data_IF_458699466612
#
_entry.id   IF_458699466612
#
_cell.length_a   1.000
_cell.length_b   1.000
_cell.length_c   1.000
_cell.angle_alpha   90.00
_cell.angle_beta   90.00
_cell.angle_gamma   90.00
#
_symmetry.space_group_name_H-M   'P 1'
#
loop_
_entity.id
_entity.type
_entity.pdbx_description
1 polymer ?
#
# COMPACT_ATOMS: atom_id res chain seq x y z
N UNK A 1 -10.56 -7.57 13.18
CA UNK A 1 -10.65 -6.49 12.15
C UNK A 1 -9.70 -5.37 12.90
N UNK A 2 -9.29 -4.74 11.58
CA UNK A 2 -8.87 -3.48 11.93
C UNK A 2 -9.43 -2.64 12.08
N UNK A 3 -9.19 -1.61 12.79
CA UNK A 3 -9.84 -0.08 13.08
C UNK A 3 -10.95 0.69 11.60
N UNK A 4 -12.08 0.57 11.71
CA UNK A 4 -12.66 1.49 10.43
C UNK A 4 -12.09 2.75 10.86
N UNK A 5 -11.42 3.51 9.39
CA UNK A 5 -11.06 4.94 9.90
C UNK A 5 -12.37 5.99 9.57
N UNK A 6 -13.33 5.48 8.90
CA UNK A 6 -14.71 6.19 8.40
C UNK A 6 -15.53 5.83 8.79
N UNK A 7 -16.94 6.34 9.11
CA UNK A 7 -18.42 5.94 8.48
C UNK A 7 -18.11 6.05 6.77
N UNK A 8 -19.31 4.79 6.70
CA UNK A 8 -19.32 4.62 5.27
C UNK A 8 -20.35 5.82 4.47
N UNK A 9 -20.81 6.51 4.98
CA UNK A 9 -21.89 7.82 4.61
C UNK A 9 -21.18 8.67 4.29
N UNK A 10 -19.72 8.66 4.51
CA UNK A 10 -18.72 10.21 4.68
C UNK A 10 -18.19 10.22 2.90
N UNK A 11 -18.43 9.25 2.41
CA UNK A 11 -18.15 8.71 0.96
C UNK A 11 -19.19 9.09 -0.37
N UNK A 12 -20.33 9.87 0.23
CA UNK A 12 -21.37 9.35 -0.64
C UNK A 12 -20.89 10.26 -2.11
N UNK A 13 -21.52 9.37 -3.21
CA UNK A 13 -20.82 9.70 -4.42
C UNK A 13 -19.59 9.19 -5.00
N UNK A 14 -18.95 8.29 -3.97
CA UNK A 14 -17.87 7.89 -4.11
C UNK A 14 -18.15 6.29 -4.78
N UNK A 15 -16.98 5.60 -5.68
CA UNK A 15 -17.10 4.31 -6.16
C UNK A 15 -16.63 3.84 -5.64
N UNK A 16 -16.85 3.15 -4.03
CA UNK A 16 -16.10 2.75 -2.99
C UNK A 16 -15.94 1.29 -3.33
N UNK A 17 -14.56 0.55 -4.00
CA UNK A 17 -14.63 -0.87 -3.61
C UNK A 17 -15.44 -1.70 -2.50
N UNK A 18 -16.41 -2.89 -2.72
CA UNK A 18 -16.68 -2.93 -1.29
C UNK A 18 -16.43 -5.16 -1.70
N UNK A 19 -16.35 -4.72 -0.66
CA UNK A 19 -15.47 -6.45 -0.66
C UNK A 19 -16.47 -7.46 0.65
N UNK A 20 -17.04 -8.38 0.34
CA UNK A 20 -17.98 -9.62 0.95
C UNK A 20 -17.04 -9.98 2.13
N UNK A 21 -16.14 -9.95 1.92
CA UNK A 21 -14.99 -10.98 2.92
C UNK A 21 -13.54 -10.33 2.98
N UNK A 22 -13.08 -10.90 4.07
CA UNK A 22 -11.62 -10.75 4.63
C UNK A 22 -11.15 -11.76 5.04
N UNK A 23 -9.43 -12.04 4.92
CA UNK A 23 -8.46 -12.96 5.33
C UNK A 23 -7.76 -11.79 6.30
N UNK A 24 -8.23 -12.50 7.26
CA UNK A 24 -7.18 -12.14 8.90
C UNK A 24 -5.77 -12.61 8.50
N UNK A 25 -5.07 -11.89 9.21
CA UNK A 25 -3.91 -12.25 9.68
C UNK A 25 -3.82 -12.90 11.30
N UNK A 26 -2.95 -14.11 11.61
CA UNK A 26 -3.19 -14.68 12.50
C UNK A 26 -2.74 -13.83 13.96
N UNK A 27 -3.90 -14.13 14.83
CA UNK A 27 -4.28 -13.16 15.81
C UNK A 27 -3.26 -12.44 16.37
N UNK A 28 -1.88 -14.03 17.30
CA UNK A 28 -0.76 -13.31 17.51
C UNK A 28 0.17 -11.92 16.93
N UNK A 29 -0.30 -11.77 15.21
CA UNK A 29 0.29 -10.86 14.57
C UNK A 29 -0.11 -9.90 15.02
N UNK A 30 -1.94 -9.51 14.84
CA UNK A 30 -2.79 -8.69 14.94
C UNK A 30 -2.68 -7.83 16.15
N UNK A 31 -2.42 -8.78 17.48
CA UNK A 31 -2.67 -8.31 18.59
C UNK A 31 -1.29 -7.53 18.63
N UNK A 32 -0.17 -7.74 18.53
CA UNK A 32 1.49 -7.02 18.05
C UNK A 32 1.13 -5.72 17.42
N UNK A 33 0.44 -5.55 15.94
CA UNK A 33 0.41 -4.30 15.34
C UNK A 33 0.09 -3.21 15.77
N UNK A 34 0.66 -2.46 15.46
CA UNK A 34 -0.17 -0.89 15.63
C UNK A 34 -1.60 -0.72 14.75
N UNK A 35 -1.42 -1.05 13.68
CA UNK A 35 -2.59 -1.07 12.72
C UNK A 35 -2.41 -2.13 11.60
N UNK A 36 -3.28 -2.36 11.06
CA UNK A 36 -3.60 -3.14 10.16
C UNK A 36 -4.13 -2.82 8.56
N UNK A 37 -4.45 -3.08 7.37
CA UNK A 37 -4.60 -2.79 6.25
C UNK A 37 -4.59 -3.68 5.66
N UNK A 38 -5.71 -3.51 3.96
CA UNK A 38 -5.46 -4.68 3.34
C UNK A 38 -4.70 -4.28 2.30
N UNK A 39 -4.03 -5.32 1.36
CA UNK A 39 -3.10 -5.38 0.04
C UNK A 39 -3.61 -5.30 -1.07
N UNK A 40 -4.90 -5.75 -1.16
CA UNK A 40 -4.93 -6.14 -2.56
C UNK A 40 -4.26 -5.27 -4.03
N UNK A 41 -4.61 -5.97 -4.57
CA UNK A 41 -4.42 -5.25 -5.88
C UNK A 41 -5.07 -5.31 -6.66
N UNK A 42 -5.73 -4.04 -7.05
CA UNK A 42 -6.65 -4.18 -8.65
C UNK A 42 -5.96 -4.08 -9.58
N UNK A 43 -6.33 -5.20 -10.68
CA UNK A 43 -6.09 -5.06 -11.91
C UNK A 43 -6.99 -4.35 -12.85
N UNK A 44 -6.71 -3.21 -13.78
CA UNK A 44 -6.80 -2.58 -14.97
C UNK A 44 -7.74 -4.07 -16.13
N UNK A 45 -8.30 -3.54 -16.95
CA UNK A 45 -8.84 -4.51 -17.62
C UNK A 45 -7.87 -5.21 -18.67
N UNK A 46 -6.76 -4.81 -19.07
CA UNK A 46 -5.74 -5.51 -19.92
C UNK A 46 -4.66 -5.94 -18.60
N UNK A 47 -5.02 -6.60 -17.81
CA UNK A 47 -4.45 -7.23 -16.00
C UNK A 47 -3.07 -6.21 -15.96
N UNK A 48 -3.19 -5.24 -15.95
CA UNK A 48 -1.74 -4.67 -15.56
C UNK A 48 -1.96 -3.66 -14.36
N UNK A 49 -1.55 -3.55 -13.23
CA UNK A 49 -1.62 -2.97 -11.76
C UNK A 49 -1.12 -1.85 -12.59
N UNK A 50 -1.88 -0.42 -12.41
CA UNK A 50 -1.71 0.67 -12.17
C UNK A 50 -2.15 1.55 -10.91
N UNK A 51 -2.69 1.17 -10.46
CA UNK A 51 -3.44 1.98 -9.53
C UNK A 51 -3.64 0.92 -8.41
N UNK A 52 -3.33 1.31 -7.03
CA UNK A 52 -3.95 0.65 -6.30
C UNK A 52 -5.10 1.08 -4.71
N UNK A 53 -6.09 0.31 -4.80
CA UNK A 53 -7.18 0.91 -3.99
C UNK A 53 -6.79 1.15 -2.20
N UNK A 54 -6.71 2.58 -2.18
CA UNK A 54 -6.20 3.19 -0.75
C UNK A 54 -7.34 2.81 0.29
N UNK A 55 -8.61 2.94 -0.09
CA UNK A 55 -9.72 2.92 0.95
C UNK A 55 -10.75 1.77 0.32
N UNK A 56 -11.67 0.91 0.84
CA UNK A 56 -12.48 0.00 0.88
C UNK A 56 -13.43 0.00 1.55
N UNK A 57 -14.79 -0.25 1.30
CA UNK A 57 -16.13 -0.64 2.02
C UNK A 57 -16.24 -1.80 2.34
N UNK A 58 -16.48 -2.30 3.62
CA UNK A 58 -16.64 -3.64 3.96
C UNK A 58 -17.64 -3.43 5.31
N UNK A 59 -18.96 -4.03 5.57
CA UNK A 59 -19.77 -4.23 6.51
C UNK A 59 -20.24 -2.40 6.63
N UNK A 60 -20.22 -1.61 5.41
CA UNK A 60 -20.99 -0.42 6.06
C UNK A 60 -19.79 0.77 6.74
N UNK A 61 -18.65 -0.20 6.88
CA UNK A 61 -17.25 0.65 7.32
C UNK A 61 -16.15 1.02 6.29
N UNK A 62 -15.62 1.96 6.39
CA UNK A 62 -14.44 2.35 5.50
C UNK A 62 -12.88 1.55 5.95
N UNK A 63 -12.15 1.19 5.39
CA UNK A 63 -10.90 0.32 5.87
C UNK A 63 -9.80 1.07 5.03
N UNK A 64 -8.54 1.00 5.36
CA UNK A 64 -7.59 1.72 4.95
C UNK A 64 -6.57 0.44 4.39
N UNK A 65 -6.06 0.92 3.37
CA UNK A 65 -5.09 0.04 2.64
C UNK A 65 -3.75 -0.53 3.56
N UNK A 66 -2.91 -1.27 3.25
CA UNK A 66 -1.46 -1.75 3.96
C UNK A 66 -0.91 -0.28 4.12
N UNK A 67 -0.36 0.37 2.50
CA UNK A 67 0.15 1.32 2.54
C UNK A 67 -0.42 2.44 3.39
N UNK A 68 -1.64 3.03 3.50
CA UNK A 68 -1.89 4.29 4.37
C UNK A 68 -1.87 3.69 5.00
N UNK A 69 -2.51 2.67 6.01
CA UNK A 69 -2.03 2.36 7.40
C UNK A 69 -0.21 2.84 7.71
N UNK A 70 0.66 2.33 6.83
CA UNK A 70 2.04 2.21 7.28
C UNK A 70 2.11 3.40 7.20
N UNK A 71 1.60 4.51 6.36
CA UNK A 71 2.11 5.78 6.38
C UNK A 71 1.53 6.56 7.34
N UNK A 72 0.54 6.23 7.92
CA UNK A 72 -0.07 6.64 9.32
C UNK A 72 0.75 6.56 10.69
N UNK A 73 0.83 5.16 10.40
CA UNK A 73 1.90 4.70 12.17
C UNK A 73 3.00 5.54 11.63
N UNK A 74 3.99 6.00 10.77
CA UNK A 74 5.24 6.17 10.28
C UNK A 74 5.15 8.07 10.70
N UNK A 75 3.67 8.94 10.13
CA UNK A 75 3.83 10.11 10.98
C UNK A 75 2.78 10.03 12.05
N UNK A 76 2.90 8.79 13.05
CA UNK A 76 2.26 9.04 14.44
C UNK A 76 0.79 8.96 14.43
N UNK A 77 -0.08 8.55 13.47
CA UNK A 77 -1.09 8.26 13.43
C UNK A 77 -2.36 9.84 13.42
N UNK A 78 -1.51 10.17 11.95
CA UNK A 78 -2.54 11.66 11.72
C UNK A 78 -3.82 11.62 11.55
N UNK A 79 -4.66 12.29 11.33
CA UNK A 79 -6.19 12.21 10.46
C UNK A 79 -6.13 12.62 9.57
N UNK A 80 -7.25 11.32 8.72
CA UNK A 80 -7.44 11.50 7.53
C UNK A 80 -8.17 12.73 7.16
N UNK A 81 -7.16 13.41 6.40
CA UNK A 81 -7.99 14.57 5.71
C UNK A 81 -8.37 14.21 4.38
N UNK A 82 -9.64 14.53 3.49
CA UNK A 82 -10.12 14.78 2.18
C UNK A 82 -9.98 15.11 1.67
N UNK A 83 -10.20 16.03 0.55
CA UNK A 83 -10.48 17.58 0.50
C UNK A 83 -10.78 17.41 -1.53
N UNK A 84 -11.81 17.25 -1.69
CA UNK A 84 -11.81 16.42 -3.60
C UNK A 84 -11.18 15.40 -3.37
N UNK A 85 -10.64 15.32 -4.35
CA UNK A 85 -9.82 14.22 -4.70
C UNK A 85 -8.34 13.75 -4.04
N UNK A 86 -8.00 14.57 -3.00
CA UNK A 86 -6.89 14.66 -2.07
C UNK A 86 -7.09 14.47 -1.16
N UNK A 87 -6.26 13.34 -0.91
CA UNK A 87 -6.53 12.34 0.41
C UNK A 87 -5.06 13.04 1.14
N UNK A 88 -5.24 13.58 2.17
CA UNK A 88 -3.63 14.10 2.90
C UNK A 88 -4.18 13.94 4.68
N UNK A 89 -2.61 13.01 4.96
CA UNK A 89 -2.02 12.98 6.50
C UNK A 89 -1.71 14.27 6.90
N UNK A 90 -0.67 15.13 6.04
CA UNK A 90 -0.06 16.15 6.41
C UNK A 90 0.19 17.25 5.57
N UNK A 91 0.97 17.87 5.49
CA UNK A 91 1.36 18.83 4.56
C UNK A 91 1.97 18.11 3.60
N UNK A 92 2.82 17.01 3.58
CA UNK A 92 3.78 16.59 2.95
C UNK A 92 3.40 15.34 1.94
N UNK A 93 2.60 14.42 2.96
CA UNK A 93 1.79 13.40 2.34
C UNK A 93 0.67 13.06 2.32
N UNK A 94 0.60 13.70 0.87
CA UNK A 94 -0.38 13.80 0.15
C UNK A 94 -0.74 12.53 -0.95
N UNK A 95 -1.83 11.69 -1.16
CA UNK A 95 -1.80 11.37 -2.29
C UNK A 95 -3.44 11.38 -3.05
N UNK A 96 -3.26 11.96 -4.31
CA UNK A 96 -4.48 12.19 -5.08
C UNK A 96 -5.09 10.68 -5.31
N UNK A 97 -6.46 11.14 -5.48
CA UNK A 97 -7.30 9.24 -5.45
C UNK A 97 -8.01 9.82 -6.81
N UNK A 98 -8.15 8.53 -7.52
CA UNK A 98 -9.32 8.83 -8.45
C UNK A 98 -11.04 8.14 -7.64
N UNK A 99 -11.96 8.31 -8.59
CA UNK A 99 -13.00 8.08 -8.26
C UNK A 99 -13.46 7.49 -7.36
N UNK A 100 -12.69 6.17 -7.35
CA UNK A 100 -12.83 4.51 -7.05
C UNK A 100 -11.90 4.45 -5.81
N UNK A 101 -11.31 5.44 -5.20
CA UNK A 101 -10.35 5.69 -3.84
C UNK A 101 -9.21 5.17 -3.83
N UNK A 102 -8.96 5.10 -5.38
CA UNK A 102 -7.38 3.88 -5.83
C UNK A 102 -6.76 5.36 -6.43
N UNK A 103 -5.49 5.23 -5.39
CA UNK A 103 -3.53 5.87 -6.35
C UNK A 103 -3.06 5.43 -7.14
N UNK A 104 -2.79 5.98 -7.72
CA UNK A 104 -1.92 5.69 -8.81
C UNK A 104 -0.81 5.36 -8.63
N UNK A 105 -0.19 4.59 -8.93
CA UNK A 105 1.44 4.27 -7.98
C UNK A 105 2.63 5.07 -8.96
N UNK A 106 3.27 5.43 -8.68
CA UNK A 106 4.31 6.00 -9.18
C UNK A 106 5.65 5.36 -9.56
N UNK A 107 5.17 4.29 -10.50
CA UNK A 107 6.32 2.68 -11.02
C UNK A 107 7.49 4.06 -12.00
N UNK A 108 8.63 3.89 -11.73
CA UNK A 108 9.79 4.03 -11.90
C UNK A 108 10.66 2.95 -12.51
N UNK A 109 11.24 2.44 -13.94
CA UNK A 109 12.48 1.39 -14.07
C UNK A 109 11.37 0.20 -13.46
N UNK A 110 12.58 -1.22 -14.28
CA UNK A 110 12.61 -1.84 -14.04
C UNK A 110 12.29 -2.50 -12.00
N UNK A 111 11.13 -3.67 -11.56
CA UNK A 111 11.20 -4.06 -10.36
C UNK A 111 12.11 -5.22 -10.10
N UNK A 112 12.14 -5.32 -9.06
CA UNK A 112 12.74 -6.80 -8.23
C UNK A 112 14.18 -6.32 -8.03
N UNK A 113 14.84 -7.30 -7.12
CA UNK A 113 16.14 -7.56 -6.56
C UNK A 113 17.44 -6.89 -7.50
N UNK A 114 17.06 -6.92 -8.48
CA UNK A 114 18.33 -6.52 -10.01
C UNK A 114 18.33 -5.37 -10.10
N UNK A 115 17.21 -4.23 -9.79
CA UNK A 115 16.70 -3.31 -10.32
C UNK A 115 17.17 -1.94 -9.69
N UNK A 116 17.54 -2.65 -8.42
CA UNK A 116 18.36 -1.93 -7.14
C UNK A 116 17.43 -0.20 -6.84
N UNK A 117 16.25 -0.24 -7.14
CA UNK A 117 15.27 0.79 -6.63
C UNK A 117 14.93 0.27 -4.90
N UNK A 118 14.77 -0.77 -4.44
CA UNK A 118 14.71 -0.87 -3.38
C UNK A 118 15.49 -2.16 -3.09
N UNK A 119 15.70 -2.09 -1.57
CA UNK A 119 16.88 -3.26 -1.14
C UNK A 119 16.41 -4.38 -0.79
N UNK A 120 16.65 -5.95 -1.05
CA UNK A 120 16.18 -6.68 -1.19
C UNK A 120 16.95 -7.50 -0.25
N UNK A 121 16.93 -7.86 0.76
CA UNK A 121 17.56 -8.62 2.16
C UNK A 121 16.48 -9.97 2.42
N UNK A 122 17.09 -11.16 2.28
CA UNK A 122 16.82 -12.20 2.49
C UNK A 122 16.60 -12.77 4.12
N UNK A 123 15.37 -12.87 4.06
CA UNK A 123 14.45 -13.10 5.46
C UNK A 123 15.26 -14.41 5.99
N UNK A 124 15.87 -14.84 5.61
CA UNK A 124 16.91 -16.02 5.91
C UNK A 124 17.85 -15.35 6.36
N UNK A 125 18.59 -14.82 5.94
CA UNK A 125 19.95 -13.73 6.36
C UNK A 125 19.36 -12.93 7.36
N UNK A 126 18.29 -12.43 7.57
CA UNK A 126 18.14 -11.82 8.62
C UNK A 126 17.69 -12.51 10.06
N UNK A 127 17.46 -13.86 9.76
CA UNK A 127 16.98 -14.95 10.65
C UNK A 127 18.19 -15.52 11.79
N UNK A 128 19.21 -15.72 10.59
CA UNK A 128 20.39 -16.26 10.76
C UNK A 128 21.42 -15.36 11.75
N UNK A 129 21.21 -13.63 11.36
CA UNK A 129 21.95 -13.14 12.41
C UNK A 129 22.96 -12.69 11.16
N UNK A 130 23.02 -12.94 9.65
CA UNK A 130 23.86 -12.91 8.73
C UNK A 130 24.00 -11.10 8.04
N UNK A 131 22.83 -10.18 9.12
CA UNK A 131 22.21 -8.86 8.40
C UNK A 131 22.72 -8.36 9.59
N UNK A 132 23.70 -6.97 9.38
CA UNK A 132 23.93 -6.07 10.71
C UNK A 132 22.55 -5.18 10.91
N UNK A 133 22.34 -5.24 11.78
CA UNK A 133 20.59 -4.94 12.35
C UNK A 133 21.00 -3.18 12.03
N UNK A 134 22.18 -2.75 12.37
CA UNK A 134 21.79 -1.27 11.53
C UNK A 134 21.64 -0.53 9.82
N UNK A 135 21.45 -2.10 9.19
CA UNK A 135 20.35 -1.69 8.07
C UNK A 135 19.56 -1.31 8.35
N UNK A 136 18.50 -1.34 9.01
CA UNK A 136 17.25 -1.18 9.30
C UNK A 136 16.60 0.03 10.23
N UNK A 137 17.66 0.07 11.14
CA UNK A 137 17.55 1.39 11.59
C UNK A 137 16.99 2.67 10.77
N UNK A 138 15.62 3.23 11.56
CA UNK A 138 15.06 4.75 10.77
C UNK A 138 14.70 4.06 9.49
N UNK A 139 13.84 3.24 9.13
CA UNK A 139 13.72 2.55 7.68
C UNK A 139 12.21 1.95 7.73
N UNK A 140 11.67 2.44 6.91
CA UNK A 140 10.47 1.18 6.51
C UNK A 140 10.92 -0.14 6.04
N UNK A 141 10.46 -0.69 6.16
CA UNK A 141 10.67 -2.32 6.26
C UNK A 141 9.63 -3.11 5.75
N UNK A 142 9.53 -3.62 4.43
CA UNK A 142 8.26 -4.57 4.10
C UNK A 142 9.01 -6.20 4.19
N UNK A 143 8.07 -6.70 4.35
CA UNK A 143 7.97 -8.37 4.73
C UNK A 143 7.20 -8.96 3.68
N UNK A 144 7.81 -9.78 2.40
CA UNK A 144 6.79 -9.88 1.28
C UNK A 144 7.66 -10.99 0.74
N UNK A 145 6.32 -12.03 0.18
CA UNK A 145 6.68 -13.36 -0.86
C UNK A 145 7.64 -12.44 -2.19
N UNK A 146 9.14 -12.69 -2.52
CA UNK A 146 9.45 -12.21 -4.12
C UNK A 146 9.73 -13.31 -4.68
N UNK A 147 9.93 -14.48 -4.34
CA UNK A 147 10.38 -15.86 -4.94
C UNK A 147 9.32 -16.81 -6.24
N UNK A 148 10.11 -16.91 -6.64
CA UNK A 148 9.04 -17.20 -8.27
C UNK A 148 8.20 -18.24 -7.57
N UNK A 149 6.86 -18.24 -8.24
CA UNK A 149 5.96 -19.30 -7.92
C UNK A 149 4.78 -19.26 -6.34
N UNK A 150 5.36 -17.87 -5.60
CA UNK A 150 4.40 -18.19 -4.59
C UNK A 150 2.93 -17.15 -5.07
N UNK A 151 3.01 -16.92 -6.22
CA UNK A 151 1.78 -16.05 -6.75
C UNK A 151 1.42 -14.62 -6.61
N UNK A 152 2.46 -14.15 -5.61
CA UNK A 152 2.22 -12.36 -5.53
C UNK A 152 2.62 -11.38 -6.61
N UNK A 153 2.66 -11.80 -7.83
CA UNK A 153 3.76 -11.01 -8.93
C UNK A 153 2.80 -10.37 -9.56
N UNK A 154 2.79 -9.31 -10.07
CA UNK A 154 1.86 -8.62 -10.83
C UNK A 154 2.72 -7.85 -12.51
N UNK A 155 1.95 -7.65 -13.42
CA UNK A 155 2.20 -6.94 -14.29
C UNK A 155 1.73 -5.38 -14.35
N UNK A 156 3.32 -4.53 -14.43
CA UNK A 156 3.00 -2.90 -14.18
C UNK A 156 3.74 -2.32 -15.59
N UNK A 157 3.36 -1.22 -15.84
CA UNK A 157 3.83 -0.74 -16.76
C UNK A 157 5.07 -0.49 -17.08
N UNK A 158 5.67 -1.07 -15.94
CA UNK A 158 7.53 -1.06 -16.42
C UNK A 158 8.25 -2.54 -16.36
N UNK A 159 7.44 -3.82 -15.90
CA UNK A 159 7.90 -4.64 -15.26
C UNK A 159 6.41 -5.30 -15.75
N UNK A 160 6.65 -6.73 -16.23
CA UNK A 160 5.66 -8.03 -16.34
C UNK A 160 5.70 -8.96 -14.89
N UNK A 161 7.02 -8.43 -14.44
CA UNK A 161 7.27 -9.49 -12.95
C UNK A 161 7.60 -8.31 -11.59
N UNK A 162 6.56 -8.08 -11.42
CA UNK A 162 6.73 -6.79 -9.87
C UNK A 162 5.94 -8.21 -9.22
N UNK A 163 7.51 -7.51 -7.85
CA UNK A 163 6.72 -8.52 -6.88
C UNK A 163 5.37 -7.77 -6.01
N UNK A 164 4.81 -8.37 -5.16
CA UNK A 164 3.25 -7.43 -4.65
C UNK A 164 4.02 -6.28 -3.53
N UNK A 165 5.45 -6.76 -3.00
CA UNK A 165 5.38 -5.88 -2.16
C UNK A 165 5.85 -4.53 -2.32
N UNK A 166 6.83 -4.70 -3.55
CA UNK A 166 7.63 -3.87 -4.37
C UNK A 166 6.19 -2.87 -4.88
N UNK A 167 4.85 -3.13 -5.18
CA UNK A 167 3.90 -2.17 -5.33
C UNK A 167 3.33 -1.18 -4.12
N UNK A 168 3.45 -1.52 -2.65
CA UNK A 168 3.34 -1.12 -2.13
C UNK A 168 4.78 -0.28 -1.74
N UNK A 169 5.86 -0.73 -1.81
CA UNK A 169 7.18 -0.02 -1.43
C UNK A 169 6.72 1.00 -2.33
N UNK A 170 6.44 1.01 -3.49
CA UNK A 170 6.29 2.34 -4.62
C UNK A 170 5.70 3.21 -4.10
N UNK A 171 4.23 2.68 -4.04
CA UNK A 171 3.55 3.97 -3.31
C UNK A 171 3.58 4.65 -2.24
N UNK A 172 4.16 3.64 -1.45
CA UNK A 172 4.57 4.64 0.29
C UNK A 172 6.19 5.52 0.02
N UNK A 173 6.97 4.88 -1.20
CA UNK A 173 8.40 5.87 -1.45
C UNK A 173 7.70 7.34 -1.96
N UNK A 174 6.86 7.39 -3.46
CA UNK A 174 6.12 8.08 -3.76
C UNK A 174 5.50 9.41 -2.47
N UNK A 175 4.45 8.70 -2.24
CA UNK A 175 3.80 9.18 -1.16
C UNK A 175 5.28 10.41 -0.16
N UNK A 176 5.86 9.54 0.72
CA UNK A 176 6.71 10.38 1.71
C UNK A 176 7.71 11.13 0.53
N UNK A 177 8.19 10.99 -0.58
CA UNK A 177 8.58 12.31 -1.71
C UNK A 177 8.00 12.88 -2.47
N UNK A 178 6.39 13.19 -2.31
CA UNK A 178 5.18 14.14 -2.50
C UNK A 178 5.28 13.65 -4.07
N UNK A 179 5.60 12.76 -4.57
CA UNK A 179 5.61 12.46 -6.45
C UNK A 179 4.88 12.00 -6.54
N UNK A 180 3.75 11.85 -6.21
CA UNK A 180 2.25 11.29 -6.90
C UNK A 180 1.75 11.33 -8.09
N UNK A 181 1.18 10.86 -8.95
CA UNK A 181 0.58 10.86 -9.70
C UNK A 181 -0.63 11.47 -9.63
N UNK A 182 -1.07 12.50 -10.41
CA UNK A 182 -2.58 13.41 -10.13
C UNK A 182 -3.21 12.62 -11.72
N UNK A 183 -4.54 12.41 -11.72
CA UNK A 183 -4.79 11.94 -12.39
C UNK A 183 -6.87 12.63 -12.31
N UNK A 184 -6.79 13.88 -12.95
CA UNK A 184 -8.19 14.47 -12.98
C UNK A 184 -9.36 13.84 -13.23
N UNK A 185 -10.76 13.25 -12.64
CA UNK A 185 -11.85 13.55 -12.62
C UNK A 185 -12.36 14.01 -13.95
N UNK A 186 -12.79 13.41 -15.00
CA UNK A 186 -13.62 13.66 -16.14
C UNK A 186 -14.72 13.50 -15.90
#
# INVERSE_FOLDING_TARGET
>A
LPSSVFEGDAFDGWLLPQWDGFGASQERLSDAARSSGFYNAQLDDDGVVRSVPVLTLFNGQVYESLALAMLRVYGDNPPIALDGQLLSLDAQTRLPLARDLTARVPFAGQAGPQAGRFEYISATDVIEGRVDPARFRDRIVLVGASAPGIGDRHTTPVSIDTPGVEVQATLIAGALAGHMPYVPWH
#
